data_IF_583142198134
#
_entry.id   IF_583142198134
#
_cell.length_a   1.000
_cell.length_b   1.000
_cell.length_c   1.000
_cell.angle_alpha   90.00
_cell.angle_beta   90.00
_cell.angle_gamma   90.00
#
_symmetry.space_group_name_H-M   'P 1'
#
loop_
_entity.id
_entity.type
_entity.pdbx_description
1 polymer ?
#
# COMPACT_ATOMS: atom_id res chain seq x y z
N UNK A 1 -50.45 -26.83 -29.77
CA UNK A 1 -49.99 -26.08 -28.29
C UNK A 1 -48.50 -25.95 -28.02
N UNK A 2 -47.50 -26.58 -28.79
CA UNK A 2 -46.31 -26.50 -29.24
C UNK A 2 -44.89 -25.83 -28.96
N UNK A 3 -45.64 -24.74 -30.26
CA UNK A 3 -44.93 -23.67 -30.96
C UNK A 3 -44.95 -22.00 -30.14
N UNK A 4 -45.79 -22.13 -29.53
CA UNK A 4 -45.79 -20.52 -28.64
C UNK A 4 -44.37 -20.62 -27.39
N UNK A 5 -44.44 -22.01 -26.73
CA UNK A 5 -43.13 -21.48 -25.69
C UNK A 5 -41.68 -21.69 -26.35
N UNK A 6 -41.64 -21.61 -27.56
CA UNK A 6 -40.09 -21.66 -27.88
C UNK A 6 -39.86 -19.86 -28.51
N UNK A 7 -40.71 -19.50 -28.87
CA UNK A 7 -40.83 -17.66 -28.52
C UNK A 7 -40.57 -16.84 -27.82
N UNK A 8 -41.35 -17.50 -26.89
CA UNK A 8 -41.33 -16.72 -25.03
C UNK A 8 -39.92 -17.35 -24.75
N UNK A 9 -39.36 -18.49 -24.76
CA UNK A 9 -37.61 -18.52 -24.53
C UNK A 9 -36.56 -17.71 -25.26
N UNK A 10 -37.08 -18.07 -26.55
CA UNK A 10 -35.81 -17.04 -27.58
C UNK A 10 -35.97 -15.39 -27.28
N UNK A 11 -36.98 -15.37 -27.08
CA UNK A 11 -37.40 -13.37 -26.37
C UNK A 11 -36.79 -13.49 -25.05
N UNK A 12 -36.60 -14.19 -24.14
CA UNK A 12 -35.78 -13.99 -22.63
C UNK A 12 -34.52 -14.20 -22.78
N UNK A 13 -34.33 -14.96 -24.13
CA UNK A 13 -32.55 -15.20 -24.11
C UNK A 13 -31.86 -13.80 -24.88
N UNK A 14 -32.78 -13.33 -25.77
CA UNK A 14 -32.76 -12.13 -26.29
C UNK A 14 -32.82 -10.77 -25.47
N UNK A 15 -33.24 -11.28 -24.34
CA UNK A 15 -33.52 -10.20 -23.35
C UNK A 15 -32.40 -9.69 -22.47
N UNK A 16 -31.83 -11.15 -22.48
CA UNK A 16 -30.30 -11.71 -21.24
C UNK A 16 -29.20 -11.04 -21.77
N UNK A 17 -29.58 -11.17 -22.99
CA UNK A 17 -28.26 -10.72 -24.30
C UNK A 17 -27.93 -9.37 -24.23
N UNK A 18 -29.46 -8.50 -24.47
CA UNK A 18 -29.00 -6.84 -24.10
C UNK A 18 -29.18 -6.70 -22.86
N UNK A 19 -28.76 -6.96 -22.25
CA UNK A 19 -28.55 -6.64 -20.48
C UNK A 19 -27.32 -6.37 -20.52
N UNK A 20 -26.11 -6.70 -21.28
CA UNK A 20 -24.90 -6.35 -20.90
C UNK A 20 -25.08 -4.50 -21.31
N UNK A 21 -25.56 -3.74 -20.23
CA UNK A 21 -24.95 -2.36 -19.96
C UNK A 21 -23.67 -2.39 -20.24
N UNK A 22 -22.77 -1.83 -21.06
CA UNK A 22 -21.04 -1.46 -20.78
C UNK A 22 -21.72 -0.79 -19.83
N UNK A 23 -20.89 -1.24 -18.22
CA UNK A 23 -21.26 -0.17 -17.26
C UNK A 23 -19.96 0.94 -18.02
N UNK A 24 -20.51 2.23 -17.75
CA UNK A 24 -19.44 3.51 -18.14
C UNK A 24 -18.08 3.57 -17.57
N UNK A 25 -17.23 3.47 -18.12
CA UNK A 25 -15.57 3.70 -17.70
C UNK A 25 -15.28 4.26 -16.36
N UNK A 26 -16.26 4.85 -16.22
CA UNK A 26 -16.38 5.80 -14.68
C UNK A 26 -16.96 4.98 -13.78
N UNK A 27 -17.87 4.16 -13.71
CA UNK A 27 -18.54 3.30 -12.64
C UNK A 27 -17.42 1.81 -12.80
N UNK A 28 -16.97 1.67 -13.73
CA UNK A 28 -16.08 -0.15 -13.21
C UNK A 28 -14.81 0.92 -12.58
N UNK A 29 -14.54 1.98 -12.68
CA UNK A 29 -13.27 2.55 -11.84
C UNK A 29 -13.85 2.38 -10.75
N UNK A 30 -14.65 2.98 -10.33
CA UNK A 30 -15.11 3.35 -8.92
C UNK A 30 -15.91 1.86 -8.49
N UNK A 31 -16.12 0.83 -9.10
CA UNK A 31 -16.54 -0.61 -8.50
C UNK A 31 -15.16 -1.13 -8.11
N UNK A 32 -13.98 -0.78 -8.77
CA UNK A 32 -12.83 -1.50 -8.63
C UNK A 32 -11.99 -0.75 -7.33
N UNK A 33 -12.09 0.46 -7.26
CA UNK A 33 -11.76 0.80 -6.13
C UNK A 33 -12.56 0.68 -5.23
N UNK A 34 -13.66 0.95 -5.11
CA UNK A 34 -15.00 0.17 -3.75
C UNK A 34 -14.17 -0.82 -3.15
N UNK A 35 -13.67 -2.27 -4.43
CA UNK A 35 -13.55 -3.85 -4.13
C UNK A 35 -12.26 -3.38 -3.81
N UNK A 36 -11.12 -3.14 -4.10
CA UNK A 36 -9.66 -2.72 -3.70
C UNK A 36 -9.81 -2.04 -2.27
N UNK A 37 -10.38 -1.28 -1.68
CA UNK A 37 -10.36 -0.50 -0.32
C UNK A 37 -11.25 -1.48 0.20
N UNK A 38 -12.44 -2.54 -0.01
CA UNK A 38 -12.44 -3.93 1.15
C UNK A 38 -11.46 -4.63 1.19
N UNK A 39 -10.39 -4.85 0.46
CA UNK A 39 -9.38 -5.79 0.28
C UNK A 39 -8.15 -4.94 1.46
N UNK A 40 -8.31 -4.03 1.16
CA UNK A 40 -7.22 -3.04 2.49
C UNK A 40 -7.89 -3.15 4.03
N UNK A 41 -8.94 -3.07 3.87
CA UNK A 41 -9.84 -3.21 5.43
C UNK A 41 -9.78 -4.65 5.81
N UNK A 42 -9.92 -5.53 5.05
CA UNK A 42 -9.41 -6.63 5.51
C UNK A 42 -8.32 -7.24 5.55
N UNK A 43 -6.93 -6.51 5.20
CA UNK A 43 -5.68 -6.66 5.30
C UNK A 43 -5.51 -6.22 6.68
N UNK A 44 -5.92 -4.78 6.82
CA UNK A 44 -6.05 -3.88 8.14
C UNK A 44 -6.45 -5.00 9.40
N UNK A 45 -7.49 -5.75 9.42
CA UNK A 45 -8.36 -7.06 10.05
C UNK A 45 -7.40 -7.75 10.35
N UNK A 46 -6.81 -8.29 10.15
CA UNK A 46 -6.02 -9.55 10.14
C UNK A 46 -5.25 -9.64 11.44
N UNK A 47 -5.90 -11.17 12.24
CA UNK A 47 -5.80 -11.38 13.42
C UNK A 47 -4.39 -11.16 13.98
N UNK A 48 -3.07 -11.82 13.16
CA UNK A 48 -1.73 -12.43 13.36
C UNK A 48 -1.46 -12.87 12.18
N UNK A 49 0.23 -11.81 11.83
CA UNK A 49 0.67 -12.59 10.60
C UNK A 49 2.30 -11.59 11.03
N UNK A 50 2.62 -11.88 9.53
CA UNK A 50 3.99 -10.55 9.05
C UNK A 50 4.14 -10.28 7.77
N UNK A 51 5.17 -8.95 7.93
CA UNK A 51 5.30 -8.73 6.58
C UNK A 51 6.68 -8.09 6.46
N UNK A 52 7.12 -7.92 5.37
CA UNK A 52 8.19 -7.28 5.16
C UNK A 52 8.06 -5.71 4.33
N UNK A 53 8.33 -4.61 4.61
CA UNK A 53 8.67 -3.34 4.45
C UNK A 53 10.18 -3.18 3.58
N UNK A 54 10.13 -3.16 2.21
CA UNK A 54 11.59 -2.70 1.63
C UNK A 54 11.33 -0.86 0.85
N UNK A 55 11.96 -0.53 1.26
CA UNK A 55 12.22 0.95 0.78
C UNK A 55 13.51 1.30 0.67
N UNK A 56 13.22 1.69 -0.83
CA UNK A 56 14.37 2.44 -1.36
C UNK A 56 14.51 3.66 -1.96
N UNK A 57 15.01 4.96 -1.79
CA UNK A 57 15.45 6.39 -1.87
C UNK A 57 16.29 6.78 -2.98
N UNK A 58 16.39 7.49 -3.68
CA UNK A 58 17.29 7.83 -4.31
C UNK A 58 17.35 9.44 -4.65
N UNK A 59 18.13 9.88 -3.83
CA UNK A 59 18.29 11.38 -4.26
C UNK A 59 19.48 11.89 -5.08
N UNK A 60 19.07 12.42 -5.92
CA UNK A 60 20.18 13.03 -7.12
C UNK A 60 21.19 11.79 -7.69
N UNK A 61 22.18 11.30 -7.05
CA UNK A 61 23.22 10.51 -6.84
C UNK A 61 23.46 9.42 -5.78
N UNK A 62 22.92 9.69 -5.02
CA UNK A 62 22.56 9.02 -3.39
C UNK A 62 21.57 8.05 -3.85
N UNK A 63 21.76 6.66 -2.53
CA UNK A 63 20.62 5.65 -2.79
C UNK A 63 20.48 5.27 -1.48
N UNK A 64 19.46 4.83 -0.70
CA UNK A 64 19.16 4.84 0.71
C UNK A 64 18.02 3.50 0.37
N UNK A 65 19.01 2.68 1.65
CA UNK A 65 18.29 1.30 1.23
C UNK A 65 17.51 1.00 2.71
N UNK A 66 15.90 0.57 3.13
CA UNK A 66 15.80 0.18 4.74
C UNK A 66 14.78 -0.93 4.39
N UNK A 67 15.28 -2.15 5.08
CA UNK A 67 14.56 -3.23 5.34
C UNK A 67 13.58 -3.09 6.74
N UNK A 68 12.21 -3.33 6.87
CA UNK A 68 11.45 -3.40 8.11
C UNK A 68 10.68 -4.59 8.26
N UNK A 69 11.22 -5.48 8.81
CA UNK A 69 10.45 -6.88 9.04
C UNK A 69 9.23 -6.71 10.31
N UNK A 70 7.74 -6.75 10.19
CA UNK A 70 6.86 -6.73 11.18
C UNK A 70 6.05 -7.96 11.48
N UNK A 71 6.30 -8.47 12.95
CA UNK A 71 5.46 -9.62 13.46
C UNK A 71 4.83 -9.13 13.98
N UNK A 72 3.08 -9.42 14.14
CA UNK A 72 2.08 -9.09 14.60
C UNK A 72 0.97 -9.69 15.34
N UNK A 73 0.63 -9.58 16.39
CA UNK A 73 -0.66 -10.63 16.72
C UNK A 73 -1.66 -9.20 17.49
N UNK A 74 -2.92 -9.54 17.32
CA UNK A 74 -4.26 -9.21 17.86
C UNK A 74 -4.51 -9.88 19.15
N UNK A 75 -4.34 -8.94 20.21
CA UNK A 75 -4.90 -9.96 21.80
C UNK A 75 -5.79 -9.25 22.24
N UNK A 76 -7.56 -9.25 22.88
CA UNK A 76 -8.17 -8.13 23.61
C UNK A 76 -8.31 -6.98 22.78
N UNK A 77 -8.49 -6.87 21.33
CA UNK A 77 -8.37 -5.50 20.41
C UNK A 77 -7.39 -5.21 20.71
N UNK A 78 -6.12 -5.26 21.33
CA UNK A 78 -4.69 -4.34 21.07
C UNK A 78 -4.09 -5.08 20.16
N UNK A 79 -3.40 -4.63 19.26
CA UNK A 79 -2.07 -5.03 18.66
C UNK A 79 -1.12 -4.79 19.34
N UNK A 80 0.02 -6.03 19.43
CA UNK A 80 0.90 -6.37 19.85
C UNK A 80 1.76 -6.54 18.54
N UNK A 81 3.21 -5.67 18.01
CA UNK A 81 3.97 -5.89 17.36
C UNK A 81 5.48 -6.19 17.21
N UNK A 82 6.25 -6.89 16.68
CA UNK A 82 7.90 -6.41 16.78
C UNK A 82 8.17 -5.86 15.56
N UNK A 83 9.13 -5.17 15.28
CA UNK A 83 9.36 -4.44 14.37
C UNK A 83 11.06 -4.44 14.20
N UNK A 84 11.51 -4.93 13.22
CA UNK A 84 13.25 -5.39 13.17
C UNK A 84 13.82 -4.57 12.06
N UNK A 85 14.41 -3.49 12.48
CA UNK A 85 14.61 -2.50 10.53
C UNK A 85 16.39 -2.76 10.46
N UNK A 86 16.50 -2.93 9.67
CA UNK A 86 17.86 -3.34 8.94
C UNK A 86 18.23 -2.27 7.61
N UNK A 87 19.34 -1.46 7.89
CA UNK A 87 19.96 -0.85 6.58
C UNK A 87 20.01 -0.94 5.60
N UNK A 88 19.59 -2.33 5.15
CA UNK A 88 19.69 -2.55 3.44
C UNK A 88 19.00 -3.85 3.46
N UNK A 89 18.37 -4.18 2.67
CA UNK A 89 17.75 -5.52 2.11
C UNK A 89 18.33 -6.21 1.08
N UNK A 90 19.21 -5.71 0.48
CA UNK A 90 20.16 -6.69 -0.62
C UNK A 90 21.20 -7.53 -0.13
N UNK A 91 21.39 -7.31 1.17
CA UNK A 91 22.17 -8.28 1.97
C UNK A 91 21.26 -8.52 3.41
N UNK A 92 21.52 -9.77 2.63
CA UNK A 92 20.81 -10.94 3.69
C UNK A 92 21.11 -11.20 5.11
N UNK A 93 22.84 -11.27 5.00
CA UNK A 93 23.29 -11.11 6.61
C UNK A 93 23.45 -10.05 6.89
N UNK A 94 23.04 -8.58 6.85
CA UNK A 94 22.64 -7.61 7.60
C UNK A 94 22.19 -7.83 9.13
N UNK A 95 22.75 -7.63 10.02
CA UNK A 95 22.32 -7.26 11.52
C UNK A 95 21.17 -6.15 11.37
N UNK A 96 20.18 -6.21 12.93
CA UNK A 96 19.25 -5.43 12.76
C UNK A 96 19.89 -4.25 13.04
N UNK A 97 19.75 -3.35 13.03
CA UNK A 97 20.24 -1.62 13.41
C UNK A 97 19.11 -1.42 14.90
N UNK A 98 18.05 -1.60 14.44
CA UNK A 98 17.03 -0.78 15.70
C UNK A 98 15.64 -2.36 15.77
N UNK A 99 15.55 -2.59 16.35
CA UNK A 99 14.08 -3.03 16.64
C UNK A 99 13.20 -2.12 17.84
N UNK A 100 11.87 -2.17 17.62
CA UNK A 100 10.52 -1.75 18.43
C UNK A 100 9.53 -3.03 18.44
N UNK A 101 9.07 -2.98 19.94
CA UNK A 101 7.99 -3.84 20.33
C UNK A 101 7.28 -2.93 21.22
N UNK A 102 5.81 -3.35 21.42
CA UNK A 102 5.09 -3.10 22.15
C UNK A 102 5.38 -4.05 23.31
N UNK A 103 4.77 -3.32 24.75
CA UNK A 103 5.64 -3.77 26.03
C UNK A 103 4.56 -5.05 26.16
N UNK A 104 4.60 -5.74 27.37
CA UNK A 104 3.46 -7.09 27.58
C UNK A 104 2.11 -6.47 27.81
N UNK A 105 2.17 -4.99 28.75
CA UNK A 105 0.95 -4.78 29.09
C UNK A 105 0.13 -4.13 27.96
N UNK A 106 1.03 -3.79 26.32
CA UNK A 106 0.07 -2.83 25.49
C UNK A 106 0.35 -1.39 25.64
N UNK A 107 0.99 -0.83 26.82
CA UNK A 107 0.84 0.65 27.19
C UNK A 107 1.95 1.32 26.39
N UNK A 108 3.28 0.95 26.08
CA UNK A 108 4.70 1.52 26.04
C UNK A 108 4.72 0.62 24.46
N UNK A 109 5.70 1.11 23.86
CA UNK A 109 6.72 0.61 22.90
C UNK A 109 8.18 0.84 23.48
N UNK A 110 9.21 -0.26 23.59
CA UNK A 110 9.94 -0.74 23.44
C UNK A 110 10.97 -0.46 22.69
N UNK A 111 12.12 0.25 22.36
CA UNK A 111 12.94 0.53 21.32
C UNK A 111 14.13 0.50 21.42
N UNK A 112 15.06 -0.78 21.04
CA UNK A 112 16.07 -0.73 21.20
C UNK A 112 17.15 -0.91 19.79
N UNK A 113 18.68 0.10 20.37
CA UNK A 113 19.34 0.11 19.08
C UNK A 113 20.59 -0.82 19.28
N UNK A 114 20.91 -1.61 18.86
CA UNK A 114 21.84 -2.67 18.54
C UNK A 114 23.18 -2.12 18.03
N UNK A 115 23.46 -1.22 17.50
CA UNK A 115 24.57 -0.42 17.85
C UNK A 115 25.33 0.68 19.13
N UNK A 116 24.10 1.13 19.80
CA UNK A 116 24.32 2.13 20.86
C UNK A 116 24.34 1.10 22.22
N UNK A 117 23.46 0.18 22.02
CA UNK A 117 23.12 -0.82 23.10
C UNK A 117 22.52 0.33 24.25
N UNK A 118 21.39 1.19 23.62
CA UNK A 118 20.53 1.82 24.25
C UNK A 118 19.12 1.26 24.05
N UNK A 119 18.13 1.14 25.29
CA UNK A 119 16.74 0.90 24.99
C UNK A 119 16.65 1.80 25.68
N UNK A 120 15.06 2.07 25.05
CA UNK A 120 14.39 3.36 25.46
C UNK A 120 12.54 2.44 25.45
N UNK A 121 11.99 3.27 26.75
CA UNK A 121 10.72 3.19 26.92
C UNK A 121 10.55 4.39 26.32
N UNK A 122 8.34 4.08 25.38
CA UNK A 122 8.43 5.16 25.30
C UNK A 122 6.72 4.76 25.66
N UNK A 123 5.93 5.75 26.34
CA UNK A 123 4.66 5.42 26.73
C UNK A 123 3.74 5.77 25.45
N UNK A 124 3.05 4.72 24.99
CA UNK A 124 1.66 5.11 23.78
C UNK A 124 0.58 6.24 24.22
N UNK A 125 0.35 7.30 23.25
CA UNK A 125 -0.50 8.21 23.23
C UNK A 125 -1.71 7.30 22.93
N UNK A 126 -1.83 6.57 21.94
CA UNK A 126 -3.03 6.05 21.48
C UNK A 126 -2.18 4.66 21.29
N UNK A 127 -2.98 3.59 20.89
CA UNK A 127 -2.88 2.22 20.71
C UNK A 127 -2.64 2.14 19.31
N UNK A 128 -1.27 1.28 19.01
CA UNK A 128 -1.44 0.83 17.78
C UNK A 128 -2.20 0.01 16.62
N UNK A 129 -2.13 0.62 15.57
CA UNK A 129 -2.90 -0.44 14.60
C UNK A 129 -2.32 -0.66 13.30
N UNK A 130 -2.51 -1.47 12.66
CA UNK A 130 -1.87 -2.02 11.53
C UNK A 130 -1.79 -0.82 10.35
N UNK A 131 -2.56 0.00 10.43
CA UNK A 131 -2.60 1.11 9.30
C UNK A 131 -1.43 1.89 9.39
N UNK A 132 -0.82 2.05 10.71
CA UNK A 132 0.41 2.96 10.83
C UNK A 132 1.83 2.36 9.57
N UNK A 133 1.64 0.98 9.22
CA UNK A 133 2.84 0.30 8.44
C UNK A 133 2.34 0.49 7.02
N UNK A 134 0.93 0.17 6.99
CA UNK A 134 0.47 1.09 5.76
C UNK A 134 0.20 2.40 4.74
N UNK A 135 0.11 3.34 5.77
CA UNK A 135 0.15 4.56 6.04
C UNK A 135 0.90 5.50 4.26
N UNK A 136 0.75 5.88 3.64
CA UNK A 136 1.70 6.58 2.34
C UNK A 136 2.01 5.41 1.74
N UNK A 137 2.19 3.89 1.94
CA UNK A 137 2.36 3.18 1.07
C UNK A 137 1.16 2.45 0.08
N UNK A 138 0.04 2.22 0.83
CA UNK A 138 -1.30 1.87 0.92
C UNK A 138 -2.42 2.77 1.60
N UNK A 139 -2.78 3.84 0.97
CA UNK A 139 -3.82 4.42 1.55
C UNK A 139 -5.52 3.99 1.15
N UNK A 140 -6.28 4.47 1.49
CA UNK A 140 -7.37 4.56 1.33
C UNK A 140 -7.51 4.76 0.01
N UNK A 141 -8.34 4.38 -1.38
CA UNK A 141 -8.19 5.06 -2.76
C UNK A 141 -9.47 5.63 -3.03
N UNK A 142 -9.35 6.77 -3.57
CA UNK A 142 -10.30 7.90 -3.87
C UNK A 142 -10.76 7.97 -5.53
N UNK A 143 -11.34 7.64 -6.07
CA UNK A 143 -11.65 7.76 -7.64
C UNK A 143 -11.57 8.52 -8.11
N UNK A 144 -11.42 10.20 -7.66
CA UNK A 144 -11.22 11.49 -8.19
C UNK A 144 -9.90 11.50 -8.51
N UNK A 145 -9.21 11.14 -7.47
CA UNK A 145 -7.51 10.99 -7.38
C UNK A 145 -6.69 9.92 -8.11
N UNK A 146 -7.39 9.24 -9.12
CA UNK A 146 -6.66 7.71 -9.71
C UNK A 146 -6.82 8.37 -11.32
N UNK A 147 -6.12 8.05 -12.18
CA UNK A 147 -6.34 8.95 -13.79
C UNK A 147 -6.58 7.06 -13.79
N UNK A 148 -6.05 6.16 -13.83
CA UNK A 148 -6.78 4.94 -14.37
C UNK A 148 -6.36 3.70 -13.19
N UNK A 149 -6.77 2.88 -13.87
CA UNK A 149 -6.39 1.11 -13.33
C UNK A 149 -6.36 0.07 -14.25
N UNK A 150 -5.29 -0.77 -14.40
CA UNK A 150 -4.93 -1.44 -15.11
C UNK A 150 -5.21 -3.10 -14.32
N UNK A 151 -6.13 -4.13 -14.97
CA UNK A 151 -6.26 -5.39 -14.05
C UNK A 151 -5.55 -6.21 -14.98
N UNK A 152 -4.04 -7.50 -14.65
CA UNK A 152 -3.46 -8.33 -14.94
C UNK A 152 -3.22 -9.32 -14.68
N UNK A 153 -3.92 -10.67 -15.40
CA UNK A 153 -3.54 -11.96 -14.58
C UNK A 153 -2.20 -12.71 -14.94
N UNK A 154 -2.04 -13.21 -14.21
CA UNK A 154 -0.34 -13.81 -14.09
C UNK A 154 -0.74 -15.04 -13.87
N UNK A 155 -0.89 -15.97 -13.90
CA UNK A 155 -0.55 -17.36 -13.28
C UNK A 155 -2.47 -17.42 -12.64
N UNK A 156 -1.59 -17.90 -11.08
CA UNK A 156 -3.40 -17.63 -10.04
C UNK A 156 -2.86 -16.04 -9.37
N UNK A 157 -2.09 -15.44 -9.75
CA UNK A 157 -2.12 -13.76 -9.36
C UNK A 157 -2.61 -12.72 -10.23
N UNK A 158 -3.55 -11.95 -9.35
CA UNK A 158 -4.43 -10.88 -10.05
C UNK A 158 -3.67 -9.68 -9.60
N UNK A 159 -3.17 -8.61 -10.32
CA UNK A 159 -2.24 -7.69 -10.73
C UNK A 159 -2.82 -6.64 -10.76
N UNK A 160 -3.07 -5.41 -9.46
CA UNK A 160 -4.06 -4.04 -9.98
C UNK A 160 -2.98 -3.09 -10.33
N UNK A 161 -2.55 -2.26 -11.63
CA UNK A 161 -1.79 -1.26 -11.07
C UNK A 161 -2.43 0.51 -11.28
N UNK A 162 -2.40 0.93 -10.47
CA UNK A 162 -3.14 2.15 -10.20
C UNK A 162 -2.34 3.22 -10.07
N UNK A 163 -2.77 3.99 -11.50
CA UNK A 163 -1.64 5.39 -11.87
C UNK A 163 -2.62 6.52 -11.35
N UNK A 164 -2.40 7.37 -10.36
CA UNK A 164 -2.85 8.81 -9.24
C UNK A 164 -2.43 9.66 -10.53
N UNK A 165 -3.08 10.19 -10.98
CA UNK A 165 -3.87 11.68 -11.41
C UNK A 165 -2.32 13.00 -11.60
N UNK A 166 -2.34 13.35 -12.43
CA UNK A 166 -1.66 14.88 -12.17
C UNK A 166 -2.31 15.41 -11.45
N UNK A 167 -2.95 15.80 -11.33
CA UNK A 167 -3.69 16.76 -10.26
C UNK A 167 -3.46 16.39 -8.97
N UNK A 168 -3.53 15.37 -8.39
CA UNK A 168 -3.43 14.47 -7.24
C UNK A 168 -1.75 14.45 -6.97
N UNK A 169 -0.84 14.41 -8.19
CA UNK A 169 0.51 14.74 -7.26
C UNK A 169 0.57 16.19 -7.61
N UNK A 170 0.47 17.40 -8.55
CA UNK A 170 0.48 18.72 -8.04
C UNK A 170 0.21 19.01 -7.12
N UNK A 171 -1.43 19.10 -6.39
CA UNK A 171 -1.68 19.29 -4.93
C UNK A 171 -0.47 18.67 -3.96
N UNK A 172 0.18 18.03 -4.27
CA UNK A 172 1.27 17.42 -2.70
C UNK A 172 2.35 18.15 -3.09
N UNK A 173 2.65 19.04 -3.72
CA UNK A 173 3.74 19.90 -3.24
C UNK A 173 3.83 20.81 -1.55
N UNK A 174 5.25 20.87 -1.33
CA UNK A 174 4.77 21.11 -0.23
C UNK A 174 6.07 21.91 -0.13
N UNK A 175 5.86 23.11 0.49
CA UNK A 175 6.87 24.18 0.39
C UNK A 175 6.95 24.37 2.10
N UNK A 176 8.24 24.25 2.49
CA UNK A 176 9.07 24.34 3.98
C UNK A 176 9.64 25.40 4.11
N UNK A 177 10.35 26.38 5.35
CA UNK A 177 11.64 27.18 4.90
C UNK A 177 13.11 27.10 4.58
N UNK A 178 12.87 25.77 4.33
CA UNK A 178 14.17 25.13 4.14
C UNK A 178 14.22 24.34 2.67
N UNK A 179 12.72 24.44 2.30
CA UNK A 179 12.86 23.74 0.82
C UNK A 179 11.44 23.55 0.35
N UNK A 180 11.22 23.12 -0.86
CA UNK A 180 9.77 22.37 -1.64
C UNK A 180 10.20 21.06 -2.35
N UNK A 181 9.08 20.02 -2.08
CA UNK A 181 8.86 18.80 -2.65
C UNK A 181 8.04 19.33 -3.37
N UNK A 182 8.02 18.21 -4.90
CA UNK A 182 7.21 18.07 -5.33
C UNK A 182 6.58 16.87 -6.09
N UNK A 183 5.34 16.28 -5.75
CA UNK A 183 5.20 14.67 -6.53
C UNK A 183 4.90 15.02 -7.71
N UNK A 184 5.72 14.09 -9.09
CA UNK A 184 5.24 14.25 -10.20
C UNK A 184 4.43 12.84 -11.12
N UNK A 185 4.53 12.00 -9.90
CA UNK A 185 4.23 10.58 -10.07
C UNK A 185 3.80 9.85 -9.28
N UNK A 186 2.70 9.05 -8.96
CA UNK A 186 2.27 7.79 -8.04
C UNK A 186 1.81 6.60 -8.70
N UNK A 187 2.34 4.92 -8.71
CA UNK A 187 1.63 4.41 -8.95
C UNK A 187 1.78 3.42 -8.06
N UNK A 188 0.81 2.82 -7.83
CA UNK A 188 0.58 1.57 -7.09
C UNK A 188 -0.10 0.40 -7.57
N UNK A 189 0.85 -0.84 -6.99
CA UNK A 189 0.81 -2.24 -7.41
C UNK A 189 0.36 -2.67 -6.71
N UNK A 190 -1.02 -3.24 -6.75
CA UNK A 190 -1.18 -4.46 -5.85
C UNK A 190 -1.30 -5.76 -6.39
N UNK A 191 -0.85 -7.11 -5.99
CA UNK A 191 -1.35 -8.57 -6.11
C UNK A 191 -1.83 -9.17 -4.79
N UNK A 192 -2.23 -9.55 -5.49
CA UNK A 192 -4.04 -10.81 -5.13
C UNK A 192 -3.66 -12.09 -5.23
N UNK A 193 -4.06 -13.53 -4.13
CA UNK A 193 -4.03 -14.14 -4.84
C UNK A 193 -5.54 -14.62 -4.94
N UNK A 194 -5.77 -15.69 -5.82
CA UNK A 194 -7.02 -16.26 -5.67
C UNK A 194 -8.13 -16.29 -4.68
N UNK A 195 -7.43 -16.41 -3.59
CA UNK A 195 -8.61 -16.00 -2.22
C UNK A 195 -8.46 -14.62 -1.83
N UNK A 196 -8.36 -13.75 -3.07
CA UNK A 196 -8.47 -12.62 -2.07
C UNK A 196 -7.01 -11.74 -1.41
N UNK A 197 -6.09 -12.61 -0.92
CA UNK A 197 -5.28 -12.01 -0.04
C UNK A 197 -4.24 -11.23 -0.37
N UNK A 198 -3.73 -10.46 -0.14
CA UNK A 198 -2.92 -9.72 -0.52
C UNK A 198 -1.49 -10.03 -0.62
N UNK A 199 -0.77 -10.11 -1.79
CA UNK A 199 0.62 -11.14 -1.55
C UNK A 199 1.94 -10.10 -1.37
N UNK A 200 1.76 -8.79 -2.34
CA UNK A 200 2.57 -7.55 -2.49
C UNK A 200 1.07 -6.52 -2.76
N UNK A 201 2.27 -5.05 -2.13
CA UNK A 201 2.00 -3.84 -2.33
C UNK A 201 3.31 -3.05 -2.57
N UNK A 202 3.03 -2.69 -4.14
CA UNK A 202 4.33 -1.86 -4.59
C UNK A 202 3.99 -0.01 -4.48
N UNK A 203 5.06 0.75 -4.21
CA UNK A 203 4.88 1.80 -4.34
C UNK A 203 5.61 2.51 -5.08
N UNK A 204 5.65 3.30 -5.91
CA UNK A 204 6.24 3.97 -6.78
C UNK A 204 6.05 5.44 -6.84
N UNK A 205 6.54 6.27 -6.33
CA UNK A 205 6.44 7.70 -6.85
C UNK A 205 8.03 8.44 -7.04
N UNK A 206 7.75 8.92 -8.13
CA UNK A 206 8.90 10.46 -8.21
C UNK A 206 8.11 11.92 -8.46
N UNK A 207 9.08 12.73 -7.36
CA UNK A 207 9.10 13.91 -7.81
C UNK A 207 10.75 14.48 -7.75
N UNK A 208 10.08 16.17 -7.33
CA UNK A 208 11.80 16.35 -7.05
C UNK A 208 11.73 17.18 -5.78
N UNK A 209 12.74 17.74 -4.77
CA UNK A 209 13.53 18.51 -3.93
C UNK A 209 14.05 19.56 -4.52
N UNK A 210 13.51 20.76 -3.79
CA UNK A 210 14.56 22.00 -3.95
C UNK A 210 14.73 22.31 -2.46
N UNK A 211 16.19 22.67 -2.65
CA UNK A 211 16.97 23.19 -1.51
C UNK A 211 16.91 24.81 -1.42
N UNK A 212 17.42 25.37 -0.68
CA UNK A 212 17.67 26.97 -0.63
C UNK A 212 18.40 27.75 -1.90
N UNK A 213 18.72 27.10 -2.71
CA UNK A 213 19.12 27.54 -3.65
C UNK A 213 18.80 26.88 -4.92
N UNK A 214 17.71 26.63 -4.79
CA UNK A 214 16.42 26.59 -5.45
C UNK A 214 16.97 25.25 -6.92
N UNK A 215 17.85 24.83 -6.69
CA UNK A 215 18.56 23.28 -7.53
C UNK A 215 17.30 22.46 -7.51
N UNK A 216 16.96 22.08 -8.29
CA UNK A 216 15.92 20.79 -8.36
C UNK A 216 16.50 19.90 -8.34
N UNK A 217 16.45 18.77 -7.14
CA UNK A 217 16.90 17.72 -7.34
C UNK A 217 16.07 16.32 -7.32
N UNK A 218 16.14 15.50 -8.15
CA UNK A 218 15.23 14.32 -8.83
C UNK A 218 15.23 13.26 -7.25
N UNK A 219 14.04 12.97 -7.28
CA UNK A 219 13.79 12.19 -5.90
C UNK A 219 12.90 11.00 -6.92
N UNK A 220 13.12 10.28 -6.43
CA UNK A 220 12.56 8.48 -6.61
C UNK A 220 12.37 7.55 -5.38
N UNK A 221 10.88 7.13 -5.15
CA UNK A 221 11.12 6.21 -4.01
C UNK A 221 10.09 4.93 -4.33
N UNK A 222 10.94 3.96 -4.34
CA UNK A 222 10.23 2.57 -4.58
C UNK A 222 9.83 2.07 -2.98
N UNK A 223 8.68 1.51 -2.61
CA UNK A 223 8.50 0.99 -0.90
C UNK A 223 7.79 -0.65 -2.03
N UNK A 224 8.36 -1.50 -1.55
CA UNK A 224 7.53 -2.65 -1.41
C UNK A 224 7.04 -3.48 -0.35
N UNK A 225 6.34 -3.78 -0.33
CA UNK A 225 5.36 -4.08 1.01
C UNK A 225 5.18 -6.43 0.84
N UNK A 226 5.45 -7.04 1.25
CA UNK A 226 5.26 -8.69 0.79
C UNK A 226 4.48 -8.51 2.43
N UNK A 227 3.51 -10.00 2.62
CA UNK A 227 2.28 -10.54 3.43
C UNK A 227 3.02 -11.65 2.87
N UNK A 228 3.41 -12.59 4.55
CA UNK A 228 4.04 -13.99 4.53
C UNK A 228 2.73 -14.63 5.15
#
# INVERSE_FOLDING_TARGET
MKKINFYILEIALLCFMAGCSSASPNAEKQNTVHYLNSIRIQTMNMKSGSFTINTEWNIGEESETVRRHIDFSHQDSKLYYKETIYDSFTDSSAKPYQTAETSEDGTSLIISSENDNVTVEIPLENPPSLEQFFKGIWDTLNPSEIERIEMAEQGEITSYTIVYSSDYCSDKENNTEIGSSVLQSKILELKLMPDETVKAVKLNTTGYVSGLDTSETPVTQKTELYLD
#
